data_IF_193172369782
#
_entry.id   IF_193172369782
#
_cell.length_a   1.000
_cell.length_b   1.000
_cell.length_c   1.000
_cell.angle_alpha   90.00
_cell.angle_beta   90.00
_cell.angle_gamma   90.00
#
_symmetry.space_group_name_H-M   'P 1'
#
loop_
_entity.id
_entity.type
_entity.pdbx_description
1 polymer ?
#
# COMPACT_ATOMS: atom_id res chain seq x y z
N UNK A 1 17.31 5.62 87.59
CA UNK A 1 16.52 6.25 86.38
C UNK A 1 17.24 6.78 85.40
N UNK A 2 18.69 7.27 85.21
CA UNK A 2 19.07 7.43 84.19
C UNK A 2 19.42 6.20 82.89
N UNK A 3 20.22 5.03 83.61
CA UNK A 3 20.79 4.08 82.22
C UNK A 3 19.76 3.31 81.99
N UNK A 4 18.85 3.12 82.80
CA UNK A 4 16.83 3.21 82.06
C UNK A 4 16.57 3.40 80.59
N UNK A 5 16.90 5.13 80.71
CA UNK A 5 16.33 6.07 79.44
C UNK A 5 17.93 5.91 78.44
N UNK A 6 18.74 5.75 79.03
CA UNK A 6 19.99 4.98 78.05
C UNK A 6 19.46 4.31 77.07
N UNK A 7 19.53 2.97 78.14
CA UNK A 7 19.18 1.46 77.27
C UNK A 7 17.88 1.97 76.34
N UNK A 8 17.24 2.29 76.55
CA UNK A 8 16.11 2.32 75.73
C UNK A 8 16.14 3.22 74.11
N UNK A 9 17.07 4.17 74.72
CA UNK A 9 17.53 5.29 73.11
C UNK A 9 18.05 4.03 72.53
N UNK A 10 19.24 3.32 73.10
CA UNK A 10 19.91 2.38 72.42
C UNK A 10 19.49 1.65 71.69
N UNK A 11 17.92 0.85 72.56
CA UNK A 11 17.60 0.21 71.35
C UNK A 11 16.66 0.55 70.40
N UNK A 12 16.39 2.13 70.47
CA UNK A 12 15.23 2.46 69.32
C UNK A 12 16.50 2.66 68.64
N UNK A 13 17.78 3.46 68.73
CA UNK A 13 18.54 3.71 67.73
C UNK A 13 19.01 2.06 66.61
N UNK A 14 19.18 0.83 67.31
CA UNK A 14 19.32 -0.50 67.07
C UNK A 14 18.36 -0.48 66.38
N UNK A 15 17.19 -0.51 66.48
CA UNK A 15 15.80 -1.20 65.80
C UNK A 15 15.64 -0.36 64.38
N UNK A 16 16.16 1.09 64.70
CA UNK A 16 16.66 2.13 63.48
C UNK A 16 17.92 1.63 61.92
N UNK A 17 18.71 1.24 63.15
CA UNK A 17 19.86 0.41 62.34
C UNK A 17 19.83 -0.59 61.57
N UNK A 18 19.18 -1.43 62.18
CA UNK A 18 18.36 -2.84 61.64
C UNK A 18 17.60 -2.84 60.75
N UNK A 19 16.78 -1.96 60.45
CA UNK A 19 15.71 -1.55 59.32
C UNK A 19 16.16 -0.84 58.44
N UNK A 20 17.47 0.22 58.14
CA UNK A 20 18.17 0.33 57.50
C UNK A 20 19.04 -0.69 56.90
N UNK A 21 19.80 -1.43 57.57
CA UNK A 21 20.64 -2.62 57.16
C UNK A 21 19.37 -3.36 56.35
N UNK A 22 18.57 -4.04 56.59
CA UNK A 22 17.56 -4.87 56.10
C UNK A 22 16.69 -4.00 54.62
N UNK A 23 16.85 -3.04 54.67
CA UNK A 23 16.30 -1.91 53.35
C UNK A 23 17.67 -1.90 52.53
N UNK A 24 18.96 -2.07 53.12
CA UNK A 24 20.28 -2.16 51.77
C UNK A 24 19.97 -3.23 51.43
N UNK A 25 20.07 -4.30 52.79
CA UNK A 25 20.06 -5.54 52.17
C UNK A 25 18.87 -5.99 50.52
N UNK A 26 18.13 -5.54 50.65
CA UNK A 26 16.95 -5.76 50.17
C UNK A 26 17.13 -5.24 48.78
N UNK A 27 17.94 -4.07 48.47
CA UNK A 27 18.42 -3.03 47.09
C UNK A 27 19.74 -3.85 46.63
N UNK A 28 20.72 -4.45 47.74
CA UNK A 28 21.66 -5.91 46.86
C UNK A 28 21.33 -6.47 46.88
N UNK A 29 19.89 -7.00 47.19
CA UNK A 29 19.61 -8.83 46.89
C UNK A 29 18.57 -8.27 44.96
N UNK A 30 18.10 -7.42 45.06
CA UNK A 30 17.30 -7.02 43.86
C UNK A 30 18.89 -6.53 42.83
N UNK A 31 19.24 -5.46 42.92
CA UNK A 31 20.76 -5.26 41.69
C UNK A 31 21.56 -6.56 42.16
N UNK A 32 21.45 -7.33 42.43
CA UNK A 32 22.66 -8.97 42.40
C UNK A 32 21.53 -9.67 41.37
N UNK A 33 20.19 -9.83 41.56
CA UNK A 33 18.97 -10.75 40.98
C UNK A 33 19.18 -9.66 39.33
N UNK A 34 18.89 -8.83 39.36
CA UNK A 34 19.46 -8.10 38.16
C UNK A 34 20.38 -8.78 37.08
N UNK A 35 21.80 -8.43 37.89
CA UNK A 35 22.74 -8.95 37.03
C UNK A 35 23.32 -10.26 37.25
N UNK A 36 22.59 -11.49 37.86
CA UNK A 36 22.80 -12.41 37.12
C UNK A 36 21.39 -12.85 36.05
N UNK A 37 21.01 -12.45 35.85
CA UNK A 37 19.46 -12.45 34.80
C UNK A 37 20.27 -11.95 33.42
N UNK A 38 20.91 -11.20 33.53
CA UNK A 38 21.71 -10.64 32.45
C UNK A 38 22.92 -11.41 32.41
N UNK A 39 23.45 -12.33 33.08
CA UNK A 39 24.47 -12.92 33.07
C UNK A 39 24.17 -14.58 32.37
N UNK A 40 22.85 -15.13 32.91
CA UNK A 40 22.06 -15.73 31.69
C UNK A 40 21.59 -15.43 30.74
N UNK A 41 21.38 -14.68 30.42
CA UNK A 41 20.70 -14.04 29.08
C UNK A 41 22.39 -13.97 28.36
N UNK A 42 23.39 -13.92 28.45
CA UNK A 42 24.56 -13.95 27.90
C UNK A 42 25.07 -14.99 27.72
N UNK A 43 24.87 -16.12 28.85
CA UNK A 43 25.34 -17.68 28.63
C UNK A 43 24.76 -17.99 27.75
N UNK A 44 23.04 -17.90 27.71
CA UNK A 44 22.58 -18.31 26.85
C UNK A 44 22.71 -18.07 25.36
N UNK A 45 23.13 -16.81 25.28
CA UNK A 45 23.77 -16.60 23.81
C UNK A 45 24.79 -17.25 23.54
N UNK A 46 26.11 -17.09 24.53
CA UNK A 46 26.99 -17.87 23.90
C UNK A 46 27.35 -19.45 23.92
N UNK A 47 26.71 -19.94 23.94
CA UNK A 47 25.95 -21.47 24.06
C UNK A 47 25.80 -21.50 22.52
N UNK A 48 24.74 -20.96 21.93
CA UNK A 48 24.58 -21.16 20.91
C UNK A 48 25.44 -20.62 19.37
N UNK A 49 26.59 -20.48 20.13
CA UNK A 49 27.75 -19.56 18.93
C UNK A 49 29.04 -20.56 18.89
N UNK A 50 28.78 -21.80 19.96
CA UNK A 50 30.24 -22.83 19.86
C UNK A 50 30.01 -24.43 19.54
N UNK A 51 29.52 -24.68 18.05
CA UNK A 51 29.90 -25.87 17.92
C UNK A 51 29.53 -25.63 16.02
N UNK A 52 31.01 -26.02 16.25
CA UNK A 52 31.97 -26.21 14.44
C UNK A 52 30.85 -26.68 13.52
N UNK A 53 31.38 -25.99 12.33
CA UNK A 53 31.06 -26.61 11.18
C UNK A 53 30.68 -27.75 10.85
N UNK A 54 28.72 -27.39 10.66
CA UNK A 54 27.97 -28.14 9.67
C UNK A 54 26.93 -27.15 9.20
N UNK A 55 26.62 -27.19 8.25
CA UNK A 55 25.38 -26.07 7.56
C UNK A 55 24.68 -26.01 8.73
N UNK A 56 24.97 -25.30 9.64
CA UNK A 56 23.34 -24.99 10.29
C UNK A 56 22.17 -24.75 9.60
N UNK A 57 20.79 -25.47 9.52
CA UNK A 57 19.80 -25.10 8.70
C UNK A 57 19.60 -23.64 9.90
N UNK A 58 19.30 -22.74 9.24
CA UNK A 58 18.58 -21.74 9.45
C UNK A 58 17.20 -21.99 10.56
N UNK A 59 17.11 -21.86 11.75
CA UNK A 59 15.80 -21.51 12.53
C UNK A 59 15.05 -20.76 11.33
N UNK A 60 14.21 -21.22 10.93
CA UNK A 60 13.72 -20.63 9.48
C UNK A 60 12.37 -19.98 10.37
N UNK A 61 12.73 -18.48 11.22
CA UNK A 61 12.14 -17.80 11.54
C UNK A 61 10.97 -17.05 10.69
N UNK A 62 9.87 -17.93 10.44
CA UNK A 62 8.52 -17.65 10.17
C UNK A 62 8.36 -16.44 10.66
N UNK A 63 7.84 -15.31 10.05
CA UNK A 63 7.20 -13.90 10.33
C UNK A 63 5.71 -13.79 10.01
N UNK A 64 4.66 -14.50 10.76
CA UNK A 64 3.34 -14.37 10.76
C UNK A 64 3.27 -12.87 10.71
N UNK A 65 2.18 -13.13 9.70
CA UNK A 65 1.37 -11.49 9.54
C UNK A 65 -0.10 -11.53 9.57
N UNK A 66 -0.94 -10.76 10.67
CA UNK A 66 -2.50 -10.93 10.41
C UNK A 66 -2.89 -9.45 9.34
N UNK A 67 -3.46 -9.99 8.91
CA UNK A 67 -4.15 -8.75 8.11
C UNK A 67 -4.63 -7.68 9.34
N UNK A 68 -4.83 -6.12 7.86
CA UNK A 68 -5.05 -5.27 9.81
C UNK A 68 -6.84 -4.95 8.87
N UNK A 69 -6.97 -5.46 7.29
CA UNK A 69 -8.45 -5.47 6.94
C UNK A 69 -8.34 -5.61 5.45
N UNK A 70 -9.73 -5.92 4.97
CA UNK A 70 -10.15 -6.62 3.97
C UNK A 70 -10.80 -5.46 3.06
N UNK A 71 -10.03 -5.70 1.51
CA UNK A 71 -11.02 -5.17 0.43
C UNK A 71 -11.76 -5.41 -0.23
N UNK A 72 -12.94 -4.91 -0.75
CA UNK A 72 -14.45 -5.20 -1.15
C UNK A 72 -13.76 -4.33 -2.47
N UNK A 73 -13.85 -4.91 -3.96
CA UNK A 73 -13.56 -4.74 -4.70
C UNK A 73 -14.67 -4.80 -5.90
N UNK A 74 -14.61 -4.08 -6.90
CA UNK A 74 -15.31 -4.25 -8.53
C UNK A 74 -14.88 -4.96 -8.67
N UNK A 75 -14.05 -6.41 -8.68
CA UNK A 75 -13.84 -7.10 -9.48
C UNK A 75 -13.68 -8.71 -8.61
N UNK A 76 -14.68 -9.12 -8.96
CA UNK A 76 -15.01 -10.39 -8.05
C UNK A 76 -14.40 -11.40 -8.24
N UNK A 77 -13.73 -11.73 -9.80
CA UNK A 77 -13.08 -12.99 -9.91
C UNK A 77 -11.75 -12.69 -10.86
N UNK A 78 -10.68 -12.96 -10.80
CA UNK A 78 -9.21 -12.54 -11.35
C UNK A 78 -9.18 -12.35 -12.79
N UNK A 79 -10.37 -12.27 -13.86
CA UNK A 79 -10.56 -12.07 -14.79
C UNK A 79 -10.85 -10.64 -14.77
N UNK A 80 -10.33 -9.81 -15.43
CA UNK A 80 -10.67 -8.43 -16.16
C UNK A 80 -9.90 -7.59 -15.35
N UNK A 81 -8.78 -8.23 -13.87
CA UNK A 81 -8.31 -7.42 -13.25
C UNK A 81 -7.33 -6.65 -13.63
N UNK A 82 -7.36 -5.40 -13.45
CA UNK A 82 -5.70 -4.29 -14.61
C UNK A 82 -4.42 -5.32 -14.07
N UNK A 83 -3.43 -5.30 -14.74
CA UNK A 83 -2.06 -5.69 -14.69
C UNK A 83 -1.25 -4.76 -13.31
N UNK A 84 -1.89 -3.71 -12.95
CA UNK A 84 -1.27 -2.33 -12.00
C UNK A 84 -1.96 -1.71 -12.26
N UNK A 85 -2.21 -1.11 -10.77
CA UNK A 85 -3.53 -0.38 -10.42
C UNK A 85 -3.60 1.34 -11.19
N UNK A 86 -2.54 1.98 -11.68
CA UNK A 86 -2.69 3.24 -12.45
C UNK A 86 -3.58 2.61 -14.37
N UNK A 87 -3.60 1.58 -14.56
CA UNK A 87 -4.28 1.64 -15.68
C UNK A 87 -5.61 1.31 -16.22
N UNK A 88 -6.24 1.51 -14.95
CA UNK A 88 -8.40 1.11 -14.95
C UNK A 88 -7.99 2.47 -14.20
N UNK A 89 -8.11 3.92 -14.34
CA UNK A 89 -8.15 4.60 -13.18
C UNK A 89 -9.83 4.28 -12.19
N UNK A 90 -10.54 4.11 -13.51
CA UNK A 90 -12.47 4.12 -13.07
C UNK A 90 -12.67 2.95 -11.81
N UNK A 91 -11.62 2.12 -12.17
CA UNK A 91 -11.48 0.89 -10.65
C UNK A 91 -11.55 1.24 -9.39
N UNK A 92 -12.85 1.17 -8.47
CA UNK A 92 -13.28 1.62 -7.41
C UNK A 92 -13.11 0.32 -6.65
N UNK A 93 -12.92 0.96 -5.25
CA UNK A 93 -12.78 -0.67 -4.03
C UNK A 93 -12.74 0.26 -2.67
N UNK A 94 -13.16 -0.88 -1.72
CA UNK A 94 -12.97 0.19 -0.41
C UNK A 94 -11.89 -0.63 0.67
N UNK A 95 -11.45 0.05 1.75
CA UNK A 95 -10.25 -0.55 2.88
C UNK A 95 -11.12 -0.98 4.01
N UNK A 96 -11.80 -1.93 4.73
CA UNK A 96 -12.23 -1.87 6.09
C UNK A 96 -11.33 -2.08 6.95
N UNK A 97 -10.60 -1.66 7.79
CA UNK A 97 -9.85 -1.78 8.84
C UNK A 97 -10.96 -2.79 10.02
N UNK A 98 -10.09 -3.56 10.44
CA UNK A 98 -10.88 -4.77 10.97
C UNK A 98 -11.03 -4.29 12.49
N UNK A 99 -12.22 -3.71 13.49
CA UNK A 99 -11.99 -3.98 14.65
C UNK A 99 -11.14 -4.83 16.02
N UNK A 100 -11.04 -6.32 15.22
CA UNK A 100 -10.13 -6.96 15.95
C UNK A 100 -8.71 -6.55 16.31
N UNK A 101 -8.28 -5.88 15.52
CA UNK A 101 -7.14 -5.12 15.26
C UNK A 101 -6.60 -3.69 16.30
N UNK A 102 -7.67 -2.82 16.24
CA UNK A 102 -8.21 -1.63 16.81
C UNK A 102 -9.35 -1.36 17.83
N UNK A 103 -9.81 -0.95 19.13
CA UNK A 103 -10.89 -0.92 19.53
C UNK A 103 -11.42 -0.25 18.74
N UNK A 104 -10.30 1.03 18.65
CA UNK A 104 -11.31 2.51 17.97
C UNK A 104 -10.54 2.25 16.50
N UNK A 105 -10.34 1.54 14.98
CA UNK A 105 -9.67 1.14 14.19
C UNK A 105 -9.94 2.61 13.18
N UNK A 106 -10.93 3.65 13.35
CA UNK A 106 -10.86 5.04 13.30
C UNK A 106 -9.83 5.78 13.12
N UNK A 107 -9.58 5.78 14.45
CA UNK A 107 -7.93 6.42 14.73
C UNK A 107 -6.89 6.45 14.44
N UNK A 108 -6.66 4.95 13.53
CA UNK A 108 -5.85 5.14 13.18
C UNK A 108 -5.51 5.10 11.99
N UNK A 109 -6.32 6.28 11.05
CA UNK A 109 -6.61 7.03 9.73
C UNK A 109 -6.56 8.40 10.29
N UNK A 110 -6.56 8.90 11.26
CA UNK A 110 -6.37 9.85 11.50
C UNK A 110 -5.51 10.90 10.75
N UNK A 111 -5.38 11.89 9.54
CA UNK A 111 -4.19 12.63 9.32
C UNK A 111 -3.89 12.05 8.04
N UNK A 112 -4.49 10.55 7.51
CA UNK A 112 -4.34 10.05 6.18
C UNK A 112 -5.19 10.21 5.28
N UNK A 113 -6.21 11.18 5.33
CA UNK A 113 -7.23 12.20 4.39
C UNK A 113 -6.41 13.60 4.08
N UNK A 114 -4.91 13.66 4.29
CA UNK A 114 -4.10 14.70 3.85
C UNK A 114 -3.43 14.36 2.94
N UNK A 115 -3.46 13.18 2.21
CA UNK A 115 -2.77 12.45 1.53
C UNK A 115 -3.96 12.05 0.31
N UNK A 116 -3.36 12.39 -0.65
CA UNK A 116 -4.03 11.92 -2.16
C UNK A 116 -4.04 10.25 -2.70
N UNK A 117 -2.67 10.21 -2.36
CA UNK A 117 -2.01 8.94 -2.36
C UNK A 117 -1.71 7.70 -1.42
N UNK A 118 -1.39 6.76 -1.33
CA UNK A 118 -0.99 5.74 -0.46
C UNK A 118 -0.94 4.40 -1.03
N UNK A 119 0.19 3.46 -0.59
CA UNK A 119 1.08 2.53 -0.63
C UNK A 119 -0.13 1.77 0.23
N UNK A 120 -0.23 0.29 -1.12
CA UNK A 120 -1.36 -0.76 0.02
C UNK A 120 -0.89 -1.73 0.11
N UNK A 121 0.28 -2.38 0.90
CA UNK A 121 0.21 -3.73 1.24
C UNK A 121 -0.40 -4.86 1.00
N UNK A 122 -0.28 -6.20 0.67
CA UNK A 122 -1.60 -7.05 0.50
C UNK A 122 -0.95 -8.14 0.15
N UNK A 123 -2.04 -9.25 0.34
CA UNK A 123 -1.64 -10.71 0.15
C UNK A 123 -2.28 -11.10 -0.98
N UNK A 124 -1.58 -11.96 -2.10
CA UNK A 124 -2.11 -12.98 -2.64
C UNK A 124 -3.40 -13.95 -2.78
N UNK A 125 -4.27 -13.85 -1.84
CA UNK A 125 -4.65 -14.87 -1.09
C UNK A 125 -5.08 -15.94 -1.94
N UNK A 126 -5.47 -15.66 -3.36
CA UNK A 126 -6.07 -16.76 -4.10
C UNK A 126 -5.00 -16.98 -5.25
N UNK A 127 -3.77 -17.15 -4.85
CA UNK A 127 -2.31 -17.62 -5.51
C UNK A 127 -2.45 -19.11 -4.77
N UNK A 128 -2.42 -19.79 -5.00
CA UNK A 128 -2.37 -21.84 -5.04
C UNK A 128 -1.41 -21.99 -4.50
N UNK A 129 -1.32 -22.23 -2.98
CA UNK A 129 -0.53 -22.39 -2.19
C UNK A 129 -0.11 -23.83 -2.32
N UNK A 130 0.13 -24.21 -3.41
CA UNK A 130 0.28 -26.01 -3.68
C UNK A 130 1.28 -26.52 -4.87
N UNK A 131 1.82 -25.36 -5.49
CA UNK A 131 2.98 -25.70 -6.22
C UNK A 131 4.01 -25.20 -5.81
N UNK A 132 5.58 -25.45 -5.46
CA UNK A 132 6.42 -24.99 -4.89
C UNK A 132 6.75 -23.76 -6.11
N UNK A 133 6.70 -22.55 -5.75
CA UNK A 133 7.31 -20.98 -6.34
C UNK A 133 8.50 -21.41 -7.09
N UNK A 134 8.46 -20.70 -8.35
CA UNK A 134 9.28 -21.00 -9.70
C UNK A 134 10.04 -20.13 -9.36
N UNK A 135 11.33 -20.07 -9.30
CA UNK A 135 12.61 -19.10 -9.53
C UNK A 135 12.72 -18.18 -10.47
N UNK A 136 11.73 -19.05 -11.95
CA UNK A 136 11.91 -18.07 -13.28
C UNK A 136 10.05 -17.83 -13.59
N UNK A 137 9.90 -17.01 -13.87
CA UNK A 137 8.04 -16.69 -14.28
C UNK A 137 8.58 -16.14 -16.08
N UNK A 138 7.48 -16.48 -16.75
CA UNK A 138 6.82 -15.75 -18.23
C UNK A 138 6.16 -14.26 -18.02
N UNK A 139 7.08 -13.43 -17.97
CA UNK A 139 5.95 -12.33 -17.89
C UNK A 139 5.31 -11.53 -19.28
N UNK A 140 4.14 -11.03 -19.30
CA UNK A 140 3.13 -11.43 -20.52
C UNK A 140 3.93 -10.60 -21.76
N UNK A 141 4.81 -9.34 -21.42
CA UNK A 141 5.23 -8.49 -22.70
C UNK A 141 7.06 -9.04 -23.29
N UNK A 142 7.04 -10.62 -22.57
CA UNK A 142 8.78 -11.35 -22.82
C UNK A 142 8.48 -12.12 -23.75
N UNK A 143 7.12 -12.37 -24.68
CA UNK A 143 6.61 -12.81 -25.68
C UNK A 143 7.57 -14.63 -25.61
N UNK A 144 6.96 -15.36 -24.48
CA UNK A 144 7.44 -16.38 -24.14
C UNK A 144 8.86 -17.06 -23.60
N UNK A 145 9.59 -15.73 -23.53
CA UNK A 145 11.06 -15.61 -22.57
C UNK A 145 11.07 -15.69 -21.08
N UNK A 146 11.73 -15.95 -20.23
CA UNK A 146 11.66 -16.25 -18.56
C UNK A 146 12.40 -15.48 -18.05
N UNK A 147 12.24 -14.66 -17.29
CA UNK A 147 12.95 -14.16 -16.19
C UNK A 147 13.02 -14.69 -14.75
N UNK A 148 13.66 -13.67 -13.84
CA UNK A 148 13.92 -14.50 -12.26
C UNK A 148 12.70 -13.66 -11.94
N UNK A 149 12.03 -14.11 -10.79
CA UNK A 149 10.84 -13.61 -9.92
C UNK A 149 10.71 -12.45 -9.58
N UNK A 150 12.12 -12.21 -8.88
CA UNK A 150 12.48 -11.03 -8.42
C UNK A 150 12.81 -9.73 -9.63
N UNK A 151 13.01 -10.06 -10.59
CA UNK A 151 12.92 -8.54 -11.46
C UNK A 151 11.60 -8.98 -12.48
N UNK A 152 10.68 -9.32 -11.56
CA UNK A 152 8.87 -9.11 -11.82
C UNK A 152 8.23 -8.43 -10.84
N UNK A 153 6.95 -8.04 -11.10
CA UNK A 153 5.85 -7.67 -9.91
C UNK A 153 4.84 -8.85 -10.23
N UNK A 154 5.25 -10.63 -10.62
CA UNK A 154 4.47 -11.78 -10.54
C UNK A 154 3.85 -11.56 -9.37
N UNK A 155 2.25 -12.43 -9.45
CA UNK A 155 1.79 -12.42 -7.96
C UNK A 155 2.75 -13.70 -7.14
N UNK A 156 2.68 -14.44 -8.40
CA UNK A 156 3.65 -16.01 -7.84
C UNK A 156 4.96 -15.81 -7.32
N UNK A 157 5.48 -15.87 -6.04
CA UNK A 157 6.52 -15.34 -5.34
C UNK A 157 6.81 -16.18 -3.87
N UNK A 158 7.91 -16.64 -3.67
CA UNK A 158 7.64 -17.21 -2.11
C UNK A 158 6.97 -16.37 -0.90
N UNK A 159 6.88 -15.21 -0.94
CA UNK A 159 6.31 -14.12 -0.11
C UNK A 159 5.19 -13.39 -1.14
N UNK A 160 4.17 -14.25 -1.27
CA UNK A 160 3.01 -13.61 -1.93
C UNK A 160 2.23 -12.18 -2.20
N UNK A 161 3.27 -10.83 -1.51
CA UNK A 161 2.59 -9.92 -1.33
C UNK A 161 3.19 -8.97 -2.29
N UNK A 162 2.01 -8.13 -2.32
CA UNK A 162 1.66 -7.12 -3.73
C UNK A 162 1.59 -5.39 -3.27
N UNK A 163 2.38 -4.65 -3.74
CA UNK A 163 1.93 -3.35 -3.77
C UNK A 163 1.84 -2.61 -4.56
N UNK A 164 0.72 -1.99 -4.26
CA UNK A 164 0.13 -1.00 -5.21
C UNK A 164 -0.16 0.67 -4.71
N UNK A 165 0.15 1.31 -5.55
CA UNK A 165 -0.05 2.83 -5.20
C UNK A 165 -1.40 3.00 -5.85
N UNK A 166 -2.01 3.50 -4.99
CA UNK A 166 -3.30 3.67 -4.54
C UNK A 166 -3.94 5.11 -4.48
N UNK A 167 -5.64 5.28 -5.28
CA UNK A 167 -5.59 6.80 -5.03
C UNK A 167 -6.73 7.28 -3.83
N UNK A 168 -6.55 7.75 -2.53
CA UNK A 168 -7.32 8.09 -1.44
C UNK A 168 -8.41 8.73 -2.03
N UNK A 169 -9.79 8.49 -2.19
CA UNK A 169 -10.83 9.58 -2.63
C UNK A 169 -11.57 10.46 -1.17
N UNK A 170 -11.25 9.35 -0.26
CA UNK A 170 -12.12 9.69 1.27
C UNK A 170 -12.02 9.09 2.47
N UNK A 171 -12.13 8.95 3.53
CA UNK A 171 -12.42 7.88 4.30
C UNK A 171 -13.23 8.22 5.40
N UNK A 172 -14.26 7.41 5.94
CA UNK A 172 -15.61 7.39 6.64
C UNK A 172 -15.46 6.38 7.46
N UNK A 173 -15.41 6.87 8.85
CA UNK A 173 -15.20 5.89 10.03
C UNK A 173 -13.87 4.80 9.98
N UNK A 174 -14.17 3.64 9.29
CA UNK A 174 -13.05 2.53 9.39
C UNK A 174 -12.45 2.03 7.98
N UNK A 175 -13.59 2.87 6.99
CA UNK A 175 -13.18 2.85 5.65
C UNK A 175 -12.90 3.72 5.25
N UNK A 176 -11.94 2.73 3.95
CA UNK A 176 -11.02 4.05 3.23
C UNK A 176 -12.03 3.65 1.71
N UNK A 177 -12.49 4.66 0.99
CA UNK A 177 -12.44 4.61 -0.26
C UNK A 177 -11.60 5.42 -1.20
N UNK A 178 -11.25 4.26 -2.16
CA UNK A 178 -9.81 4.33 -3.48
C UNK A 178 -10.22 4.31 -4.48
N UNK A 179 -9.51 4.55 -5.71
CA UNK A 179 -9.64 4.08 -6.85
C UNK A 179 -8.29 4.05 -7.53
N UNK A 180 -8.44 3.75 -8.77
CA UNK A 180 -7.47 2.75 -9.62
C UNK A 180 -6.94 1.40 -9.28
N UNK A 181 -7.63 0.60 -8.39
CA UNK A 181 -7.59 -0.83 -7.86
C UNK A 181 -7.02 -1.89 -8.45
N UNK A 182 -6.32 -2.72 -8.32
CA UNK A 182 -6.01 -3.79 -8.90
C UNK A 182 -6.37 -5.13 -8.17
N UNK A 183 -6.98 -4.98 -6.91
CA UNK A 183 -7.16 -5.88 -5.89
C UNK A 183 -8.38 -6.77 -6.45
N UNK A 184 -8.31 -8.38 -6.01
CA UNK A 184 -9.34 -8.82 -6.19
C UNK A 184 -10.47 -8.74 -4.94
N UNK A 185 -11.63 -8.85 -5.09
CA UNK A 185 -12.75 -8.93 -3.96
C UNK A 185 -12.45 -10.07 -2.75
N UNK A 186 -12.30 -9.63 -1.31
CA UNK A 186 -11.82 -10.01 0.18
C UNK A 186 -10.32 -9.99 0.08
N UNK A 187 -9.91 -9.02 -1.20
CA UNK A 187 -8.39 -9.32 -0.56
C UNK A 187 -7.46 -8.77 0.54
N UNK A 188 -6.81 -9.20 1.62
CA UNK A 188 -6.36 -9.28 2.67
C UNK A 188 -5.27 -8.68 2.56
N UNK A 189 -5.15 -6.82 3.35
CA UNK A 189 -4.26 -5.96 3.36
C UNK A 189 -3.28 -5.83 4.60
N UNK A 190 -2.34 -5.88 4.75
CA UNK A 190 -1.23 -6.13 5.64
C UNK A 190 -0.79 -4.58 6.11
N UNK A 191 -0.66 -3.86 5.43
CA UNK A 191 -0.32 -2.38 6.01
C UNK A 191 -0.73 -1.11 4.80
N UNK A 192 -0.37 0.08 4.63
CA UNK A 192 -0.84 1.01 4.46
C UNK A 192 -0.01 2.24 5.04
N UNK A 193 0.48 3.59 3.65
CA UNK A 193 1.56 4.10 4.06
C UNK A 193 1.20 5.41 2.98
N UNK A 194 1.26 6.65 3.51
CA UNK A 194 1.03 7.70 2.74
C UNK A 194 2.41 7.45 1.65
N UNK A 195 1.57 7.70 0.25
CA UNK A 195 2.85 8.57 -0.95
C UNK A 195 3.26 9.70 -0.45
N UNK A 196 5.10 9.71 -0.52
CA UNK A 196 5.51 10.87 -0.39
C UNK A 196 6.33 11.37 -1.57
N UNK A 197 6.07 12.06 -2.49
CA UNK A 197 6.89 12.37 -4.11
C UNK A 197 8.62 12.54 -3.54
N UNK A 198 8.42 12.99 -2.51
CA UNK A 198 10.45 13.35 -2.12
C UNK A 198 10.65 11.90 -1.27
N UNK A 199 10.27 10.99 -0.95
CA UNK A 199 11.42 9.99 -0.79
C UNK A 199 11.08 8.97 -1.63
N UNK A 200 9.53 8.86 -2.54
CA UNK A 200 9.26 8.12 -3.23
C UNK A 200 9.66 7.84 -4.68
N UNK A 201 9.78 8.82 -4.96
CA UNK A 201 10.54 9.06 -6.44
C UNK A 201 12.32 9.11 -6.24
N UNK A 202 12.84 7.97 -7.32
CA UNK A 202 14.56 8.34 -7.28
C UNK A 202 14.93 9.52 -7.31
N UNK A 203 14.51 10.29 -8.64
CA UNK A 203 14.87 11.38 -9.32
C UNK A 203 15.41 12.26 -7.87
N UNK A 204 15.00 12.37 -6.55
CA UNK A 204 15.33 13.39 -5.72
C UNK A 204 17.16 12.63 -5.15
N UNK A 205 17.14 11.62 -5.20
CA UNK A 205 18.56 10.88 -4.68
C UNK A 205 19.42 12.31 -5.35
N UNK A 206 19.46 12.99 -6.25
CA UNK A 206 20.54 13.80 -6.68
C UNK A 206 20.73 15.14 -6.11
N UNK A 207 21.52 15.79 -5.84
CA UNK A 207 22.46 16.72 -4.88
C UNK A 207 21.31 16.95 -3.41
N UNK A 208 22.39 17.92 -2.74
CA UNK A 208 22.35 18.10 -1.57
C UNK A 208 21.26 19.02 -1.23
N UNK A 209 19.83 18.78 -0.30
CA UNK A 209 18.89 19.35 -0.64
C UNK A 209 18.88 20.68 -0.25
N UNK A 210 20.06 21.04 0.55
CA UNK A 210 20.47 22.56 1.50
C UNK A 210 21.06 23.21 0.32
N UNK A 211 21.87 22.43 -0.97
CA UNK A 211 21.97 24.33 -1.87
C UNK A 211 21.07 24.53 -2.74
N UNK A 212 19.99 23.87 -3.11
CA UNK A 212 18.66 24.29 -3.94
C UNK A 212 17.92 25.28 -3.05
N UNK A 213 17.80 25.11 -2.09
CA UNK A 213 16.99 25.70 -1.02
C UNK A 213 17.53 27.42 -0.70
N UNK A 214 18.70 27.59 -1.19
CA UNK A 214 18.82 28.77 -0.93
C UNK A 214 19.55 29.43 -2.55
N UNK A 215 19.64 28.53 -3.30
CA UNK A 215 19.61 29.09 -4.84
C UNK A 215 17.92 29.60 -4.98
N UNK A 216 16.66 28.98 -4.40
CA UNK A 216 15.44 29.42 -4.89
C UNK A 216 15.38 30.03 -4.01
N UNK A 217 15.72 30.95 -2.95
CA UNK A 217 15.36 31.93 -2.16
C UNK A 217 16.02 33.25 -2.04
N UNK A 218 17.00 33.22 -3.26
CA UNK A 218 17.78 34.43 -3.65
C UNK A 218 18.02 35.18 -2.14
N UNK A 219 18.28 34.31 -1.56
CA UNK A 219 19.53 35.15 -0.23
C UNK A 219 20.84 35.75 -0.49
N UNK A 220 20.71 36.55 -1.11
CA UNK A 220 22.24 37.66 -1.57
C UNK A 220 22.32 37.73 -0.20
N UNK A 221 23.05 36.84 0.25
CA UNK A 221 24.17 37.47 1.76
C UNK A 221 24.96 38.28 1.25
N UNK A 222 24.58 39.98 0.77
CA UNK A 222 25.79 40.79 1.12
C UNK A 222 26.01 41.09 1.88
N UNK A 223 27.26 40.52 2.43
CA UNK A 223 27.94 41.10 3.86
C UNK A 223 28.33 42.38 3.50
N UNK A 224 27.31 43.01 3.82
CA UNK A 224 27.64 44.91 4.13
C UNK A 224 27.81 45.14 5.68
N UNK A 225 28.64 45.48 6.47
CA UNK A 225 28.59 45.78 7.51
C UNK A 225 27.68 47.32 7.86
N UNK A 226 27.40 47.00 9.09
CA UNK A 226 27.21 48.68 10.04
C UNK A 226 25.14 48.84 10.08
N UNK A 227 24.86 49.01 10.96
CA UNK A 227 24.11 50.00 11.75
C UNK A 227 22.69 49.60 11.82
N UNK A 228 22.04 49.21 13.09
CA UNK A 228 20.58 49.64 13.52
C UNK A 228 19.91 50.00 12.80
N UNK A 229 18.51 49.02 12.61
CA UNK A 229 17.12 49.62 13.28
C UNK A 229 16.02 48.49 13.23
N UNK A 230 15.25 48.72 13.62
CA UNK A 230 14.39 47.95 14.56
C UNK A 230 12.93 47.06 13.80
N UNK A 231 12.54 45.87 14.68
CA UNK A 231 11.48 44.92 14.11
C UNK A 231 9.98 45.83 14.06
N UNK A 232 9.69 46.36 12.72
CA UNK A 232 7.99 46.52 12.23
C UNK A 232 8.03 46.26 10.81
N UNK A 233 9.25 45.69 10.35
CA UNK A 233 8.68 45.14 8.53
C UNK A 233 8.26 43.73 8.33
N UNK A 234 7.89 43.11 8.82
CA UNK A 234 7.73 41.37 8.64
C UNK A 234 6.22 41.10 8.12
N UNK A 235 5.31 42.20 8.35
CA UNK A 235 4.28 41.83 7.79
C UNK A 235 3.38 42.19 6.45
N UNK A 236 3.97 42.29 5.40
CA UNK A 236 4.13 43.13 4.58
C UNK A 236 4.26 41.81 2.85
N UNK A 237 4.90 41.05 2.79
CA UNK A 237 5.10 40.22 2.08
C UNK A 237 4.39 38.90 1.41
N UNK A 238 2.93 39.17 2.09
CA UNK A 238 1.87 38.12 1.47
C UNK A 238 0.61 38.57 0.69
N UNK A 239 1.16 39.27 -0.39
CA UNK A 239 0.20 38.90 -1.04
C UNK A 239 0.54 39.08 -2.90
N UNK A 240 0.32 38.35 -3.81
CA UNK A 240 0.39 38.52 -4.72
C UNK A 240 1.22 37.37 -5.43
N UNK A 241 0.76 36.35 -5.54
CA UNK A 241 1.43 35.50 -6.80
C UNK A 241 0.39 34.72 -7.89
N UNK A 242 0.11 35.10 -9.22
CA UNK A 242 -1.02 35.29 -9.50
C UNK A 242 -0.68 34.11 -10.80
N UNK A 243 -1.14 32.37 -10.40
CA UNK A 243 -1.07 31.72 -11.04
C UNK A 243 -1.43 31.54 -12.54
N UNK A 244 -0.80 31.66 -13.78
CA UNK A 244 -0.61 32.30 -15.47
C UNK A 244 -0.39 30.36 -15.68
N UNK A 245 -1.86 29.70 -16.52
CA UNK A 245 -1.46 28.69 -16.71
C UNK A 245 -0.59 28.16 -18.01
N UNK A 246 -0.55 27.42 -18.21
CA UNK A 246 0.05 26.03 -19.19
C UNK A 246 1.94 26.41 -18.88
N UNK A 247 2.33 25.65 -18.37
CA UNK A 247 2.99 24.19 -17.93
C UNK A 247 3.61 23.38 -18.37
N UNK A 248 3.25 22.60 -19.89
CA UNK A 248 3.56 21.01 -19.81
C UNK A 248 4.74 20.87 -19.15
N UNK A 249 4.41 20.20 -17.65
CA UNK A 249 5.68 19.64 -17.38
C UNK A 249 6.44 18.40 -18.45
N UNK A 250 7.17 18.89 -19.23
CA UNK A 250 8.55 18.04 -19.59
C UNK A 250 8.90 17.12 -18.59
N UNK A 251 8.73 16.18 -18.49
CA UNK A 251 9.18 15.10 -17.69
C UNK A 251 10.33 14.71 -17.95
N UNK A 252 11.29 15.66 -17.88
CA UNK A 252 12.94 15.23 -17.83
C UNK A 252 13.07 13.86 -17.29
N UNK A 253 13.30 13.10 -17.99
CA UNK A 253 13.94 11.50 -17.49
C UNK A 253 14.05 11.88 -15.84
N UNK A 254 13.36 10.99 -15.71
CA UNK A 254 12.98 10.02 -14.33
C UNK A 254 15.03 9.33 -14.16
N UNK A 255 15.87 9.44 -13.88
CA UNK A 255 17.25 8.61 -13.78
C UNK A 255 17.15 7.44 -13.41
N UNK A 256 16.24 6.12 -13.84
CA UNK A 256 15.86 5.42 -13.29
C UNK A 256 15.92 4.58 -14.43
N UNK A 257 16.83 3.26 -14.53
CA UNK A 257 16.81 2.41 -15.29
C UNK A 257 15.86 0.98 -15.20
N UNK A 258 15.03 0.90 -16.28
CA UNK A 258 13.73 -0.06 -16.59
C UNK A 258 13.92 -0.96 -17.64
N UNK A 259 14.07 -1.77 -17.28
CA UNK A 259 14.20 -2.91 -18.67
C UNK A 259 13.32 -2.96 -19.92
N UNK A 260 14.06 -2.98 -21.32
CA UNK A 260 13.35 -2.44 -21.99
C UNK A 260 12.12 -3.16 -22.54
N UNK A 261 11.76 -3.92 -22.20
CA UNK A 261 10.73 -4.95 -22.72
C UNK A 261 9.29 -4.09 -21.55
N UNK A 262 9.64 -3.42 -20.52
CA UNK A 262 8.52 -2.54 -19.72
C UNK A 262 8.00 -1.56 -20.88
N UNK A 263 9.53 -0.75 -20.83
CA UNK A 263 9.67 1.00 -21.91
C UNK A 263 9.22 1.25 -22.84
N UNK A 264 8.96 -0.39 -23.82
CA UNK A 264 8.35 -0.77 -25.04
C UNK A 264 6.91 -0.26 -25.13
N UNK A 265 6.64 0.95 -25.98
CA UNK A 265 5.29 1.17 -26.03
C UNK A 265 4.41 -0.07 -26.24
N UNK A 266 3.42 -0.29 -25.57
CA UNK A 266 2.65 -1.43 -25.52
C UNK A 266 1.66 -0.99 -26.68
N UNK A 267 1.52 -2.85 -27.34
CA UNK A 267 0.80 -2.30 -28.51
C UNK A 267 -0.91 -3.06 -27.66
N UNK A 268 -1.48 -1.29 -27.69
CA UNK A 268 -3.09 -1.65 -27.44
C UNK A 268 -3.62 -2.11 -28.16
N UNK A 269 -5.08 -2.84 -27.53
CA UNK A 269 -6.33 -2.88 -28.14
C UNK A 269 -7.05 -2.17 -28.69
N UNK A 270 -7.60 -2.50 -29.99
CA UNK A 270 -8.62 -1.53 -30.34
C UNK A 270 -10.13 -1.95 -29.62
N UNK A 271 -10.80 -1.66 -28.73
CA UNK A 271 -11.85 -2.18 -28.08
C UNK A 271 -12.93 -1.52 -28.67
N UNK A 272 -14.24 -2.63 -29.26
CA UNK A 272 -15.63 -1.95 -30.56
C UNK A 272 -15.85 -2.61 -29.19
N UNK A 273 -17.30 -2.03 -29.65
CA UNK A 273 -18.75 -2.37 -29.31
C UNK A 273 -19.75 -2.45 -29.97
N UNK A 274 -20.19 -3.92 -30.33
CA UNK A 274 -21.32 -3.95 -30.72
C UNK A 274 -22.17 -3.43 -30.94
N UNK A 275 -23.38 -2.98 -31.59
CA UNK A 275 -24.46 -2.57 -31.30
C UNK A 275 -25.57 -3.17 -30.36
N UNK A 276 -25.53 -4.34 -30.24
CA UNK A 276 -26.10 -4.92 -28.98
C UNK A 276 -25.58 -4.72 -27.79
N UNK A 277 -23.54 -4.48 -28.11
CA UNK A 277 -23.20 -4.06 -26.42
C UNK A 277 -23.69 -2.62 -25.98
N UNK A 278 -23.88 -1.52 -26.99
CA UNK A 278 -24.31 -0.69 -26.81
C UNK A 278 -25.55 -0.36 -26.20
N UNK A 279 -26.72 -1.36 -26.97
CA UNK A 279 -28.32 -1.29 -26.54
C UNK A 279 -27.86 -1.60 -24.86
N UNK A 280 -26.98 -2.62 -24.67
CA UNK A 280 -27.23 -3.03 -23.46
C UNK A 280 -26.67 -2.48 -22.19
N UNK A 281 -25.66 -1.41 -22.76
CA UNK A 281 -24.94 -0.48 -21.87
C UNK A 281 -26.17 0.54 -21.38
N UNK A 282 -26.99 0.90 -22.80
CA UNK A 282 -28.05 2.17 -22.61
C UNK A 282 -29.16 1.40 -21.78
N UNK A 283 -29.50 0.36 -21.50
CA UNK A 283 -30.42 0.03 -20.70
C UNK A 283 -29.82 -0.44 -19.37
N UNK A 284 -28.31 -0.19 -18.80
CA UNK A 284 -28.21 -0.67 -17.89
C UNK A 284 -27.66 0.65 -16.78
N UNK A 285 -28.95 0.06 -15.97
CA UNK A 285 -29.40 0.85 -14.71
C UNK A 285 -28.40 1.74 -14.16
N UNK A 286 -27.74 2.56 -14.36
CA UNK A 286 -26.61 3.75 -13.89
C UNK A 286 -27.67 4.11 -12.72
N UNK A 287 -27.52 3.92 -11.09
CA UNK A 287 -27.76 4.34 -9.89
C UNK A 287 -27.92 6.09 -9.98
N UNK A 288 -28.45 6.30 -9.58
CA UNK A 288 -28.60 7.62 -9.20
C UNK A 288 -28.12 7.76 -7.74
N UNK A 289 -27.09 8.53 -7.56
CA UNK A 289 -26.32 8.98 -6.09
C UNK A 289 -27.62 9.64 -4.98
N UNK A 290 -28.98 9.51 -5.35
CA UNK A 290 -29.96 10.21 -4.49
C UNK A 290 -30.74 9.84 -3.05
N UNK A 291 -30.89 8.00 -3.71
CA UNK A 291 -31.68 7.23 -2.71
C UNK A 291 -30.81 6.18 -1.79
N UNK A 292 -30.61 6.61 -0.74
CA UNK A 292 -30.06 5.86 0.58
C UNK A 292 -30.22 4.42 0.30
N UNK A 293 -29.27 3.64 -0.31
CA UNK A 293 -28.91 2.15 -0.43
C UNK A 293 -27.14 1.90 -0.33
N UNK A 294 -26.53 1.54 0.40
CA UNK A 294 -25.23 0.86 0.77
C UNK A 294 -24.34 1.82 -0.11
N UNK A 295 -23.73 2.53 1.04
CA UNK A 295 -22.30 3.34 1.11
C UNK A 295 -21.23 2.85 0.51
N UNK A 296 -21.04 1.42 0.13
CA UNK A 296 -19.97 0.32 -0.46
C UNK A 296 -20.49 0.07 -1.76
N UNK A 297 -22.05 0.67 -2.55
CA UNK A 297 -22.20 0.17 -3.48
C UNK A 297 -20.99 0.76 -4.54
N UNK A 298 -19.83 0.20 -5.38
CA UNK A 298 -19.05 0.77 -6.12
C UNK A 298 -20.16 0.72 -7.61
N UNK A 299 -21.17 1.41 -7.50
CA UNK A 299 -21.57 1.70 -9.13
C UNK A 299 -21.30 2.67 -9.94
N UNK A 300 -21.49 2.37 -11.24
CA UNK A 300 -21.07 3.44 -12.20
C UNK A 300 -22.07 4.23 -12.20
N UNK A 301 -21.20 5.74 -12.54
CA UNK A 301 -22.08 7.08 -11.96
C UNK A 301 -22.53 7.18 -13.79
N UNK A 302 -22.43 6.96 -14.53
CA UNK A 302 -22.78 7.17 -15.77
C UNK A 302 -22.44 6.07 -16.79
N UNK A 303 -22.98 5.98 -17.90
CA UNK A 303 -22.80 4.60 -19.14
C UNK A 303 -21.47 5.37 -20.06
N UNK A 304 -20.88 6.76 -19.82
CA UNK A 304 -19.84 6.58 -20.43
C UNK A 304 -18.81 6.19 -19.45
N UNK A 305 -18.45 6.34 -17.92
CA UNK A 305 -17.79 5.88 -17.28
C UNK A 305 -17.72 4.60 -17.32
N UNK A 306 -18.76 3.39 -17.13
CA UNK A 306 -18.84 1.86 -17.64
C UNK A 306 -18.68 1.66 -18.94
N UNK A 307 -18.73 2.25 -19.86
CA UNK A 307 -17.67 2.18 -21.11
C UNK A 307 -16.71 1.96 -21.35
N UNK A 308 -16.25 3.07 -20.90
CA UNK A 308 -14.56 3.50 -20.06
C UNK A 308 -13.72 2.38 -19.88
N UNK A 309 -14.54 1.74 -18.41
CA UNK A 309 -13.68 1.14 -17.55
C UNK A 309 -13.41 -0.21 -18.24
N UNK A 310 -14.58 -0.95 -18.99
CA UNK A 310 -14.75 -1.68 -19.90
C UNK A 310 -13.39 -2.09 -21.24
N UNK A 311 -12.99 -0.94 -21.23
CA UNK A 311 -12.59 -0.53 -22.20
C UNK A 311 -11.14 -0.55 -21.90
N UNK A 312 -10.95 0.12 -20.71
CA UNK A 312 -9.88 0.17 -20.22
C UNK A 312 -8.99 -1.26 -19.63
N UNK A 313 -10.17 -1.78 -19.01
CA UNK A 313 -10.04 -3.34 -18.38
C UNK A 313 -9.35 -4.24 -19.19
N UNK A 314 -9.89 -4.02 -20.71
CA UNK A 314 -9.89 -4.60 -22.19
C UNK A 314 -8.42 -4.07 -22.74
N UNK A 315 -8.23 -3.49 -22.56
CA UNK A 315 -6.93 -2.76 -23.13
C UNK A 315 -5.56 -2.98 -22.09
N UNK A 316 -5.79 -3.26 -20.78
CA UNK A 316 -4.56 -3.65 -19.85
C UNK A 316 -5.15 -4.94 -19.40
N UNK A 317 -5.65 -5.64 -19.55
CA UNK A 317 -5.83 -6.82 -19.33
C UNK A 317 -4.36 -7.92 -19.21
N UNK A 318 -3.80 -8.57 -19.07
CA UNK A 318 -2.57 -9.14 -19.24
C UNK A 318 -2.90 -10.41 -19.87
N UNK A 319 -3.80 -11.20 -20.01
CA UNK A 319 -4.28 -12.49 -20.10
C UNK A 319 -4.51 -12.60 -21.76
N UNK A 320 -5.00 -11.50 -22.28
CA UNK A 320 -5.38 -10.75 -23.70
C UNK A 320 -4.43 -11.80 -24.78
N UNK A 321 -2.95 -11.32 -24.40
CA UNK A 321 -1.99 -11.56 -25.09
C UNK A 321 -1.67 -13.47 -25.20
N UNK A 322 -1.89 -13.64 -24.24
CA UNK A 322 -1.62 -15.50 -23.89
C UNK A 322 -3.06 -15.67 -24.91
N UNK A 323 -4.24 -14.90 -24.68
CA UNK A 323 -5.14 -15.82 -24.82
C UNK A 323 -5.57 -15.67 -26.73
N UNK A 324 -5.53 -14.53 -26.74
CA UNK A 324 -5.17 -13.89 -28.47
C UNK A 324 -4.15 -14.90 -29.28
N UNK A 325 -3.20 -16.04 -28.87
CA UNK A 325 -2.28 -16.51 -29.47
C UNK A 325 -3.01 -17.97 -29.27
N UNK A 326 -3.76 -18.38 -28.31
CA UNK A 326 -3.60 -20.00 -27.94
C UNK A 326 -5.29 -20.20 -27.98
N UNK A 327 -6.33 -19.30 -27.76
CA UNK A 327 -7.51 -19.73 -27.68
C UNK A 327 -8.62 -18.20 -28.56
N UNK A 328 -8.40 -18.55 -29.77
CA UNK A 328 -8.97 -17.82 -31.33
C UNK A 328 -10.40 -18.07 -31.04
N UNK A 329 -10.66 -19.12 -30.50
CA UNK A 329 -12.13 -19.51 -30.78
C UNK A 329 -13.13 -19.99 -29.59
N UNK A 330 -12.55 -18.73 -28.20
CA UNK A 330 -13.52 -19.17 -27.35
C UNK A 330 -13.86 -17.62 -26.56
N UNK A 331 -14.83 -17.33 -26.36
CA UNK A 331 -15.67 -15.68 -25.71
C UNK A 331 -14.60 -15.91 -24.41
N UNK A 332 -14.51 -14.68 -24.46
CA UNK A 332 -13.91 -14.18 -22.75
C UNK A 332 -14.84 -13.56 -21.92
N UNK A 333 -15.20 -13.68 -20.76
CA UNK A 333 -15.70 -12.84 -19.88
C UNK A 333 -14.90 -12.71 -18.54
N UNK A 334 -15.62 -11.17 -18.04
CA UNK A 334 -15.15 -10.35 -16.39
C UNK A 334 -16.17 -9.92 -16.39
N UNK A 335 -16.04 -9.78 -15.21
CA UNK A 335 -17.01 -9.60 -14.12
C UNK A 335 -16.20 -7.80 -13.42
N UNK A 336 -17.05 -6.93 -13.70
CA UNK A 336 -16.30 -5.34 -13.21
C UNK A 336 -17.49 -4.26 -12.69
N UNK A 337 -17.47 -4.06 -10.90
CA UNK A 337 -18.67 -3.88 -10.63
C UNK A 337 -19.76 -5.00 -10.67
N UNK A 338 -21.02 -4.41 -11.24
CA UNK A 338 -22.08 -5.48 -11.45
C UNK A 338 -22.54 -5.71 -12.88
N UNK A 339 -21.54 -5.37 -13.40
CA UNK A 339 -21.68 -5.86 -15.49
C UNK A 339 -20.81 -6.86 -15.10
N UNK A 340 -21.44 -8.06 -16.08
CA UNK A 340 -20.89 -9.35 -16.80
C UNK A 340 -20.65 -8.73 -17.98
N UNK A 341 -19.67 -9.09 -18.46
CA UNK A 341 -18.93 -8.26 -19.79
C UNK A 341 -18.80 -9.88 -20.40
N UNK A 342 -19.11 -9.54 -22.18
CA UNK A 342 -18.40 -10.82 -22.40
C UNK A 342 -18.23 -10.23 -24.24
N UNK A 343 -16.49 -10.76 -24.18
CA UNK A 343 -16.34 -10.27 -25.40
C UNK A 343 -15.13 -11.20 -26.72
N UNK A 344 -15.05 -10.97 -27.27
CA UNK A 344 -14.24 -11.83 -28.17
C UNK A 344 -13.23 -11.23 -28.59
N UNK A 345 -11.57 -11.68 -29.29
CA UNK A 345 -10.65 -11.26 -29.18
C UNK A 345 -10.47 -11.85 -30.78
N UNK A 346 -10.36 -10.66 -31.09
CA UNK A 346 -9.90 -11.51 -32.69
C UNK A 346 -8.53 -9.97 -33.04
N UNK A 347 -7.12 -10.80 -33.49
CA UNK A 347 -5.96 -10.40 -33.71
C UNK A 347 -5.24 -8.83 -32.89
N UNK A 348 -5.72 -7.64 -32.95
CA UNK A 348 -5.54 -6.33 -32.40
C UNK A 348 -7.02 -5.67 -31.62
N UNK A 349 -7.80 -6.84 -32.23
CA UNK A 349 -9.39 -5.79 -31.53
C UNK A 349 -9.97 -6.96 -30.39
N UNK A 350 -10.28 -5.59 -29.60
CA UNK A 350 -11.37 -6.87 -28.56
C UNK A 350 -12.48 -6.10 -28.88
N UNK A 351 -13.50 -7.22 -29.12
CA UNK A 351 -15.20 -6.94 -29.53
C UNK A 351 -15.98 -7.41 -28.45
N UNK A 352 -16.33 -6.34 -27.68
CA UNK A 352 -17.50 -6.46 -26.66
C UNK A 352 -18.70 -6.84 -27.43
N UNK A 353 -19.49 -7.74 -27.16
CA UNK A 353 -20.51 -8.50 -27.67
C UNK A 353 -21.66 -8.29 -27.09
N UNK A 354 -21.90 -8.32 -25.28
CA UNK A 354 -23.21 -8.94 -24.45
C UNK A 354 -22.77 -8.00 -23.06
N UNK A 355 -23.33 -6.90 -22.75
CA UNK A 355 -23.39 -6.54 -21.60
C UNK A 355 -24.33 -7.06 -20.43
N UNK A 356 -24.13 -7.63 -19.43
CA UNK A 356 -25.59 -7.88 -18.67
C UNK A 356 -25.32 -7.43 -17.38
N UNK A 357 -26.13 -6.85 -16.38
CA UNK A 357 -26.28 -6.73 -15.25
C UNK A 357 -26.15 -8.54 -14.17
N UNK A 358 -25.39 -8.53 -13.23
CA UNK A 358 -25.03 -9.42 -12.38
C UNK A 358 -25.87 -9.24 -11.33
N UNK A 359 -26.47 -8.43 -11.11
CA UNK A 359 -27.80 -8.49 -10.09
C UNK A 359 -29.25 -9.19 -10.70
N UNK A 360 -29.28 -9.13 -11.59
CA UNK A 360 -30.45 -10.03 -11.66
C UNK A 360 -30.38 -11.68 -11.63
N UNK A 361 -29.10 -11.82 -10.65
CA UNK A 361 -29.37 -13.58 -10.73
C UNK A 361 -29.40 -13.77 -9.17
N UNK A 362 -29.21 -12.88 -8.54
CA UNK A 362 -29.47 -13.18 -7.01
C UNK A 362 -30.81 -12.95 -6.67
N UNK A 363 -31.60 -12.82 -7.32
CA UNK A 363 -33.23 -13.34 -7.01
C UNK A 363 -33.79 -14.74 -8.03
N UNK A 364 -32.95 -15.52 -7.50
CA UNK A 364 -33.96 -16.65 -7.47
C UNK A 364 -33.93 -18.04 -6.32
#
# INVERSE_FOLDING_TARGET
MSDFKKLASDILLARRELKNIRQECMKQKASLKSEVALIQELLKNTTESNHACSCKKNDDKNYSMSPIGFISSCFKNKNGIPRQPSLCPAAKGTLSIEKKIFNNPEHSLIGLDEFSYIWVLFVFHKNGSENAVKAKVHPPRLNGSSVGVFSTRSPHRPCAIGLSLIKLEKIEGNTLFLSGIDFLDGTPVLDIKPYIPFYDIPSVFKENPTLEFIKNNNIQTTIQQDNDLSAEEINNVTSSVVVSSESTISIKSLDCNVASYLTRTPQYLDVLFTNRALKDLENFHVRDSRKGYCDNCFNFTSHSEAKQTVTDVLKNDPRSVYRRNKCSDRLYYFHVNDLHVTCWFDENVAEVLRLKSTRTQLRE
#
